data_IF_887249287512
#
_entry.id   IF_887249287512
#
_cell.length_a   1.000
_cell.length_b   1.000
_cell.length_c   1.000
_cell.angle_alpha   90.00
_cell.angle_beta   90.00
_cell.angle_gamma   90.00
#
_symmetry.space_group_name_H-M   'P 1'
#
loop_
_entity.id
_entity.type
_entity.pdbx_description
1 polymer ?
#
# COMPACT_ATOMS: atom_id res chain seq x y z
N UNK A 1 -8.21 57.22 -45.38
CA UNK A 1 -9.43 57.87 -43.44
C UNK A 1 -10.67 57.33 -43.99
N UNK A 2 -11.25 56.17 -44.15
CA UNK A 2 -12.64 55.90 -44.47
C UNK A 2 -12.20 54.14 -44.47
N UNK A 3 -11.78 53.36 -43.79
CA UNK A 3 -11.98 52.00 -43.72
C UNK A 3 -12.29 51.70 -42.03
N UNK A 4 -12.38 52.62 -41.25
CA UNK A 4 -13.04 52.40 -39.95
C UNK A 4 -14.54 52.44 -39.67
N UNK A 5 -15.28 53.63 -40.82
CA UNK A 5 -16.57 53.79 -40.42
C UNK A 5 -17.64 52.69 -41.09
N UNK A 6 -17.06 51.78 -41.92
CA UNK A 6 -18.15 50.84 -42.26
C UNK A 6 -18.02 49.46 -41.10
N UNK A 7 -17.37 49.49 -40.06
CA UNK A 7 -17.23 48.60 -39.08
C UNK A 7 -18.09 48.66 -37.46
N UNK A 8 -19.21 49.95 -37.50
CA UNK A 8 -19.39 50.49 -36.42
C UNK A 8 -20.69 51.32 -36.94
N UNK A 9 -21.44 50.64 -37.69
CA UNK A 9 -22.91 50.74 -37.78
C UNK A 9 -23.69 50.53 -36.49
N UNK A 10 -24.48 51.33 -36.16
CA UNK A 10 -25.11 51.26 -34.30
C UNK A 10 -26.17 49.98 -34.19
N UNK A 11 -26.24 48.85 -35.26
CA UNK A 11 -27.02 48.24 -35.82
C UNK A 11 -25.84 46.69 -36.00
N UNK A 12 -25.01 46.72 -36.19
CA UNK A 12 -24.10 45.29 -36.56
C UNK A 12 -22.78 45.56 -35.93
N UNK A 13 -22.69 44.35 -34.82
CA UNK A 13 -20.96 44.30 -34.31
C UNK A 13 -20.55 42.74 -35.24
N UNK A 14 -19.25 43.51 -35.96
CA UNK A 14 -18.68 42.16 -36.54
C UNK A 14 -19.61 41.96 -38.11
N UNK A 15 -20.42 42.62 -38.80
CA UNK A 15 -21.29 42.48 -39.64
C UNK A 15 -21.85 41.46 -39.38
N UNK A 16 -22.35 41.17 -37.58
CA UNK A 16 -23.86 40.65 -38.03
C UNK A 16 -24.21 41.03 -36.81
N UNK A 17 -25.87 41.17 -37.27
CA UNK A 17 -26.72 42.15 -36.46
C UNK A 17 -27.02 41.76 -34.70
N UNK A 18 -26.71 43.04 -33.94
CA UNK A 18 -26.45 42.69 -32.39
C UNK A 18 -28.23 41.81 -31.94
N UNK A 19 -29.10 41.87 -32.40
CA UNK A 19 -30.47 41.55 -32.74
C UNK A 19 -30.35 39.95 -32.90
N UNK A 20 -29.19 38.93 -33.56
CA UNK A 20 -29.14 37.90 -34.01
C UNK A 20 -27.98 37.19 -33.14
N UNK A 21 -27.19 37.80 -32.15
CA UNK A 21 -26.20 38.23 -31.32
C UNK A 21 -27.34 37.31 -29.56
N UNK A 22 -28.19 38.43 -29.77
CA UNK A 22 -28.67 38.51 -28.77
C UNK A 22 -30.15 37.89 -28.59
N UNK A 23 -30.09 36.87 -29.56
CA UNK A 23 -31.44 35.96 -29.69
C UNK A 23 -31.71 34.82 -29.31
N UNK A 24 -32.36 35.18 -28.22
CA UNK A 24 -32.64 33.96 -27.33
C UNK A 24 -33.81 32.80 -27.99
N UNK A 25 -32.78 31.76 -28.59
CA UNK A 25 -33.49 30.51 -29.55
C UNK A 25 -34.14 29.59 -28.37
N UNK A 26 -35.82 29.74 -28.22
CA UNK A 26 -36.39 29.23 -27.67
C UNK A 26 -36.60 27.58 -28.33
N UNK A 27 -36.65 26.18 -28.07
CA UNK A 27 -36.89 25.27 -28.38
C UNK A 27 -38.93 25.31 -28.70
N UNK A 28 -39.33 25.43 -29.93
CA UNK A 28 -40.45 25.13 -29.84
C UNK A 28 -41.27 24.09 -29.36
N UNK A 29 -41.92 23.97 -27.79
CA UNK A 29 -42.53 22.52 -27.23
C UNK A 29 -43.68 22.63 -27.61
N UNK A 30 -44.07 21.41 -28.05
CA UNK A 30 -45.36 21.05 -28.37
C UNK A 30 -46.01 20.20 -27.52
N UNK A 31 -47.11 20.73 -26.46
CA UNK A 31 -47.25 20.17 -25.50
C UNK A 31 -48.82 18.71 -25.81
N UNK A 32 -48.49 17.89 -25.39
CA UNK A 32 -49.36 16.30 -25.33
C UNK A 32 -50.39 16.47 -24.32
N UNK A 33 -51.69 16.52 -24.32
CA UNK A 33 -52.09 16.69 -23.31
C UNK A 33 -52.64 15.12 -23.33
N UNK A 34 -51.69 14.03 -22.98
CA UNK A 34 -52.23 12.15 -22.59
C UNK A 34 -52.06 12.07 -21.09
N UNK A 35 -52.60 11.18 -20.48
CA UNK A 35 -52.40 11.18 -19.18
C UNK A 35 -51.25 9.79 -18.94
N UNK A 36 -51.53 8.89 -20.10
CA UNK A 36 -50.12 7.38 -20.12
C UNK A 36 -49.14 8.38 -19.92
N UNK A 37 -48.39 8.84 -21.00
CA UNK A 37 -47.17 9.62 -21.69
C UNK A 37 -47.17 10.64 -20.53
N UNK A 38 -48.19 11.33 -19.75
CA UNK A 38 -47.73 11.71 -18.60
C UNK A 38 -47.20 11.49 -17.52
N UNK A 39 -47.98 9.94 -17.24
CA UNK A 39 -47.50 9.24 -16.06
C UNK A 39 -46.08 8.42 -16.38
N UNK A 40 -45.56 7.87 -17.15
CA UNK A 40 -44.32 7.22 -17.67
C UNK A 40 -43.51 8.37 -17.72
N UNK A 41 -43.71 10.03 -17.89
CA UNK A 41 -42.43 10.98 -17.94
C UNK A 41 -42.35 10.81 -16.73
N UNK A 42 -43.63 11.30 -15.84
CA UNK A 42 -43.28 10.98 -14.51
C UNK A 42 -42.47 10.36 -13.29
N UNK A 43 -42.79 8.97 -13.63
CA UNK A 43 -42.52 8.00 -12.97
C UNK A 43 -41.21 7.93 -13.35
N UNK A 44 -40.15 8.06 -14.64
CA UNK A 44 -39.32 8.01 -15.20
C UNK A 44 -38.50 9.09 -14.29
N UNK A 45 -38.99 10.08 -14.13
CA UNK A 45 -38.13 11.51 -13.38
C UNK A 45 -38.19 11.10 -11.90
N UNK A 46 -39.33 10.60 -11.79
CA UNK A 46 -39.29 10.16 -10.26
C UNK A 46 -38.28 8.60 -9.46
N UNK A 47 -37.83 7.96 -10.69
CA UNK A 47 -37.17 6.85 -10.58
C UNK A 47 -36.05 7.53 -10.63
N UNK A 48 -35.34 8.90 -11.66
CA UNK A 48 -34.03 8.99 -11.55
C UNK A 48 -33.39 9.40 -10.58
N UNK A 49 -34.75 10.38 -9.54
CA UNK A 49 -34.94 11.41 -8.11
C UNK A 49 -34.30 10.02 -7.56
N UNK A 50 -34.93 9.44 -7.41
CA UNK A 50 -35.34 8.34 -6.08
C UNK A 50 -33.67 7.48 -6.43
N UNK A 51 -33.11 7.00 -7.65
CA UNK A 51 -31.78 6.37 -7.51
C UNK A 51 -30.84 7.60 -7.44
N UNK A 52 -30.46 8.85 -7.71
CA UNK A 52 -29.55 9.98 -6.76
C UNK A 52 -30.10 10.23 -5.43
N UNK A 53 -31.00 10.07 -5.19
CA UNK A 53 -31.03 10.56 -3.46
C UNK A 53 -30.81 9.19 -2.49
N UNK A 54 -31.18 7.84 -2.96
CA UNK A 54 -31.14 6.88 -2.05
C UNK A 54 -29.90 6.06 -2.72
N UNK A 55 -29.45 5.90 -3.76
CA UNK A 55 -28.20 5.45 -4.09
C UNK A 55 -26.76 6.20 -4.11
N UNK A 56 -27.38 7.34 -4.98
CA UNK A 56 -25.88 8.37 -4.49
C UNK A 56 -25.66 9.19 -3.55
N UNK A 57 -26.62 9.64 -2.84
CA UNK A 57 -26.65 10.47 -1.78
C UNK A 57 -26.57 9.38 -0.54
N UNK A 58 -27.29 8.59 -0.33
CA UNK A 58 -27.42 8.03 0.51
C UNK A 58 -26.20 6.49 0.88
N UNK A 59 -26.37 5.98 0.01
CA UNK A 59 -25.76 4.72 -0.52
C UNK A 59 -24.13 5.24 -0.80
N UNK A 60 -23.63 5.71 -1.15
CA UNK A 60 -22.40 6.19 -1.67
C UNK A 60 -22.49 7.36 -0.88
N UNK A 61 -22.50 8.29 0.15
CA UNK A 61 -22.54 9.11 1.14
C UNK A 61 -21.58 10.29 0.17
N UNK A 62 -22.54 10.76 -1.47
CA UNK A 62 -22.16 11.68 -2.52
C UNK A 62 -22.32 13.35 -1.87
N UNK A 63 -22.61 13.35 -0.93
CA UNK A 63 -22.43 14.56 -0.07
C UNK A 63 -21.04 15.07 1.13
N UNK A 64 -19.95 13.69 1.10
CA UNK A 64 -18.92 13.75 1.62
C UNK A 64 -17.68 13.93 0.16
N UNK A 65 -16.58 15.00 1.01
CA UNK A 65 -15.97 15.09 0.57
C UNK A 65 -14.86 13.70 0.71
N UNK A 66 -14.08 13.34 0.23
CA UNK A 66 -13.06 12.74 0.24
C UNK A 66 -11.60 12.65 -0.04
N UNK A 67 -10.32 12.31 0.83
CA UNK A 67 -9.75 12.84 0.64
C UNK A 67 -8.94 11.26 0.62
N UNK A 68 -7.77 10.76 0.22
CA UNK A 68 -6.71 9.34 -0.08
C UNK A 68 -6.00 10.55 1.28
N UNK A 69 -5.91 9.44 2.53
CA UNK A 69 -4.47 9.11 3.69
C UNK A 69 -3.24 9.13 3.15
N UNK A 70 -2.78 9.81 3.56
CA UNK A 70 -1.14 9.95 3.37
C UNK A 70 -0.62 9.23 4.41
N UNK A 71 0.24 7.88 4.27
CA UNK A 71 0.73 7.32 5.40
C UNK A 71 2.66 6.66 5.00
N UNK A 72 3.16 6.53 6.45
CA UNK A 72 4.12 6.26 6.47
C UNK A 72 4.61 5.28 7.58
N UNK A 73 5.30 4.37 6.90
CA UNK A 73 5.06 3.10 8.04
C UNK A 73 6.95 3.07 7.83
N UNK A 74 7.45 2.71 9.46
CA UNK A 74 8.60 2.31 9.98
C UNK A 74 8.68 0.90 10.74
N UNK A 75 9.34 0.05 9.78
CA UNK A 75 9.34 -1.01 10.97
C UNK A 75 10.66 -1.01 11.50
N UNK A 76 10.97 -1.93 12.57
CA UNK A 76 11.95 -2.15 13.44
C UNK A 76 12.06 -3.22 14.12
N UNK A 77 13.27 -4.22 13.79
CA UNK A 77 13.18 -5.50 13.72
C UNK A 77 13.64 -5.43 15.62
N UNK A 78 12.90 -6.34 16.55
CA UNK A 78 13.07 -6.70 17.75
C UNK A 78 13.48 -7.73 18.02
N UNK A 79 14.43 -8.44 18.53
CA UNK A 79 15.25 -10.17 19.08
C UNK A 79 15.93 -10.01 19.98
N UNK A 80 15.68 -11.38 20.74
CA UNK A 80 16.74 -11.94 21.73
C UNK A 80 16.42 -13.00 21.66
N UNK A 81 17.62 -13.90 20.83
CA UNK A 81 18.40 -14.93 20.65
C UNK A 81 18.24 -16.01 21.95
N UNK A 82 17.90 -15.38 23.21
CA UNK A 82 18.66 -15.93 24.66
C UNK A 82 17.63 -17.41 25.05
N UNK A 83 18.29 -18.39 25.01
CA UNK A 83 17.76 -19.70 25.36
C UNK A 83 17.11 -20.36 24.50
N UNK A 84 17.05 -19.55 23.11
CA UNK A 84 16.94 -20.63 21.66
C UNK A 84 17.66 -21.78 21.71
N UNK A 85 16.97 -23.42 21.54
CA UNK A 85 18.05 -24.77 21.59
C UNK A 85 17.90 -24.88 20.32
N UNK A 86 18.96 -24.57 19.08
CA UNK A 86 18.95 -25.14 17.90
C UNK A 86 18.43 -26.48 17.50
N UNK A 87 17.91 -26.98 18.35
CA UNK A 87 18.10 -28.84 18.10
C UNK A 87 16.30 -28.78 17.67
N UNK A 88 15.85 -27.99 18.59
CA UNK A 88 14.51 -27.83 18.16
C UNK A 88 13.48 -27.27 17.07
N UNK A 89 14.48 -26.52 16.27
CA UNK A 89 14.32 -25.79 14.70
C UNK A 89 14.37 -26.94 13.86
N UNK A 90 13.02 -27.16 13.08
CA UNK A 90 13.20 -28.47 12.28
C UNK A 90 13.86 -28.09 10.76
N UNK A 91 14.26 -27.12 10.85
CA UNK A 91 15.18 -26.58 9.96
C UNK A 91 17.01 -26.99 9.73
N UNK A 92 16.98 -26.74 10.91
CA UNK A 92 18.26 -26.97 11.61
C UNK A 92 18.86 -28.62 11.57
N UNK A 93 17.42 -29.66 11.54
CA UNK A 93 17.75 -30.79 12.06
C UNK A 93 18.51 -31.81 10.34
N UNK A 94 18.32 -30.98 9.42
CA UNK A 94 18.16 -31.62 8.43
C UNK A 94 19.58 -31.41 7.86
N UNK A 95 20.82 -31.30 8.35
CA UNK A 95 21.92 -31.14 8.08
C UNK A 95 22.44 -29.53 7.86
N UNK A 96 21.81 -28.71 7.72
CA UNK A 96 21.68 -27.03 7.86
C UNK A 96 22.43 -26.69 8.74
N UNK A 97 23.41 -26.21 7.98
CA UNK A 97 24.35 -25.24 9.54
C UNK A 97 23.51 -24.22 10.12
N UNK A 98 22.84 -24.17 11.66
CA UNK A 98 22.13 -23.02 12.13
C UNK A 98 22.86 -22.12 12.97
N UNK A 99 22.83 -20.63 12.61
CA UNK A 99 23.95 -19.97 13.60
C UNK A 99 23.00 -19.10 14.01
N UNK A 100 23.19 -18.26 14.97
CA UNK A 100 22.59 -16.96 15.86
C UNK A 100 23.28 -16.06 14.92
N UNK A 101 22.24 -14.82 14.65
CA UNK A 101 22.94 -13.73 14.15
C UNK A 101 22.50 -12.76 14.28
N UNK A 102 22.78 -11.82 15.02
CA UNK A 102 22.28 -10.30 15.58
C UNK A 102 20.97 -10.23 14.72
N UNK A 103 20.65 -8.88 15.11
CA UNK A 103 19.64 -8.07 14.54
C UNK A 103 19.89 -7.17 13.68
N UNK A 104 21.62 -6.72 13.79
CA UNK A 104 21.81 -5.86 13.19
C UNK A 104 22.53 -6.59 11.58
N UNK A 105 22.69 -7.87 12.06
CA UNK A 105 23.50 -8.86 10.81
C UNK A 105 22.20 -9.61 9.84
N UNK A 106 21.04 -10.01 10.56
CA UNK A 106 19.96 -10.39 9.93
C UNK A 106 18.92 -9.34 9.20
N UNK A 107 18.94 -7.71 9.72
CA UNK A 107 18.53 -7.04 8.76
C UNK A 107 19.47 -6.40 8.06
N UNK A 108 19.48 -6.58 6.47
CA UNK A 108 20.19 -5.81 5.13
C UNK A 108 19.54 -3.93 5.84
N UNK A 109 20.31 -3.23 5.06
CA UNK A 109 19.98 -1.56 5.36
C UNK A 109 19.29 -1.82 4.16
N UNK A 110 18.10 -1.09 4.74
CA UNK A 110 16.98 -1.12 4.16
C UNK A 110 17.30 -0.02 2.70
N UNK A 111 16.93 -0.36 1.49
CA UNK A 111 17.14 -0.18 0.20
C UNK A 111 16.14 1.20 -0.24
N UNK A 112 14.46 0.67 0.66
CA UNK A 112 13.70 1.70 0.34
C UNK A 112 12.80 1.73 1.26
N UNK A 113 12.60 3.35 1.48
CA UNK A 113 11.18 3.42 2.59
C UNK A 113 10.28 2.66 2.74
N UNK A 114 9.77 1.92 4.02
CA UNK A 114 8.78 1.46 4.05
C UNK A 114 8.62 0.10 4.00
N UNK A 115 10.42 -0.59 3.57
CA UNK A 115 10.52 -2.30 3.48
C UNK A 115 11.54 -2.87 4.46
N UNK A 116 10.91 -3.96 4.99
CA UNK A 116 12.41 -4.57 6.24
C UNK A 116 12.70 -6.00 5.45
N UNK A 117 13.91 -6.00 5.08
CA UNK A 117 14.75 -7.62 4.87
C UNK A 117 15.18 -8.15 6.10
N UNK A 118 14.44 -8.94 6.26
CA UNK A 118 14.83 -9.80 7.02
C UNK A 118 15.62 -11.18 6.16
N UNK A 119 16.80 -11.35 6.87
CA UNK A 119 17.64 -12.59 6.19
C UNK A 119 17.44 -13.72 6.91
N UNK A 120 16.92 -14.74 5.90
CA UNK A 120 16.67 -15.82 6.80
C UNK A 120 17.66 -17.36 6.39
N UNK A 121 18.52 -16.81 5.27
CA UNK A 121 19.68 -17.54 4.93
C UNK A 121 20.67 -16.80 4.56
N UNK A 122 22.26 -17.85 4.52
CA UNK A 122 22.98 -16.53 4.26
C UNK A 122 24.27 -18.25 3.43
N UNK A 123 24.81 -17.27 2.84
CA UNK A 123 26.01 -17.98 1.80
C UNK A 123 27.32 -17.22 2.39
N UNK A 124 28.24 -17.81 2.52
CA UNK A 124 29.39 -17.15 2.88
C UNK A 124 30.40 -17.83 2.21
N UNK A 125 31.05 -17.17 1.36
CA UNK A 125 32.48 -17.34 0.24
C UNK A 125 33.64 -16.81 0.81
N UNK A 126 34.52 -18.12 1.52
CA UNK A 126 35.74 -17.35 1.70
C UNK A 126 37.01 -17.68 0.87
N UNK A 127 37.09 -16.67 0.14
CA UNK A 127 37.86 -16.09 -1.00
C UNK A 127 39.73 -15.94 -0.83
N UNK A 128 40.23 -16.60 -1.13
CA UNK A 128 41.51 -15.83 -1.04
C UNK A 128 42.58 -15.93 -2.47
N UNK A 129 43.49 -15.45 -2.61
CA UNK A 129 44.46 -14.95 -3.85
C UNK A 129 44.79 -16.79 -4.29
N UNK A 130 44.73 -16.48 -5.55
CA UNK A 130 45.56 -17.64 -5.80
C UNK A 130 46.53 -17.40 -6.11
N UNK A 131 47.55 -18.53 -6.09
CA UNK A 131 48.86 -17.86 -5.92
C UNK A 131 50.15 -19.07 -6.51
N UNK A 132 50.96 -18.28 -7.61
CA UNK A 132 51.45 -19.47 -8.00
C UNK A 132 52.14 -20.64 -7.47
N UNK A 133 52.17 -21.66 -7.47
CA UNK A 133 52.72 -23.19 -7.33
C UNK A 133 54.11 -22.62 -6.25
N UNK A 134 54.13 -23.21 -5.45
CA UNK A 134 56.03 -22.45 -4.66
C UNK A 134 56.27 -21.19 -4.17
N UNK A 135 55.01 -19.98 -4.62
CA UNK A 135 54.91 -18.84 -3.83
C UNK A 135 54.81 -18.65 -2.37
N UNK A 136 55.71 -17.90 -1.61
CA UNK A 136 55.24 -17.18 -0.36
C UNK A 136 54.63 -15.96 -0.57
N UNK A 137 54.29 -15.57 -1.44
CA UNK A 137 53.86 -14.10 -1.30
C UNK A 137 53.05 -14.24 -3.01
N UNK A 138 51.75 -13.83 -2.60
CA UNK A 138 50.77 -14.29 -3.56
C UNK A 138 51.03 -12.37 -4.26
N UNK A 139 51.08 -12.23 -5.37
CA UNK A 139 50.65 -11.50 -6.52
C UNK A 139 49.41 -10.40 -6.14
N UNK A 140 49.47 -8.98 -6.03
CA UNK A 140 48.37 -8.32 -5.27
C UNK A 140 47.36 -8.14 -7.11
N UNK A 141 47.88 -8.55 -8.22
CA UNK A 141 46.92 -8.48 -9.47
C UNK A 141 46.35 -10.19 -9.04
N UNK A 142 46.57 -11.21 -8.54
CA UNK A 142 46.23 -12.61 -8.74
C UNK A 142 44.29 -12.62 -8.43
N UNK A 143 43.98 -13.43 -9.27
CA UNK A 143 42.74 -13.09 -9.20
C UNK A 143 42.25 -14.11 -7.51
N UNK A 144 41.15 -14.03 -6.52
CA UNK A 144 40.49 -14.56 -5.91
C UNK A 144 39.34 -15.72 -6.83
N UNK A 145 40.36 -16.76 -5.75
CA UNK A 145 39.23 -17.89 -5.58
C UNK A 145 38.76 -18.28 -4.26
N UNK A 146 37.02 -18.61 -4.73
CA UNK A 146 36.50 -19.33 -3.10
C UNK A 146 37.39 -20.40 -3.27
N UNK A 147 37.76 -20.60 -1.56
CA UNK A 147 38.31 -21.63 -0.78
C UNK A 147 37.13 -22.30 -0.12
N UNK A 148 36.42 -21.50 0.68
CA UNK A 148 35.30 -22.46 1.37
C UNK A 148 33.92 -21.42 0.82
N UNK A 149 32.76 -22.32 0.61
CA UNK A 149 31.70 -22.11 1.02
C UNK A 149 30.75 -22.27 2.40
N UNK A 150 30.19 -21.91 2.68
CA UNK A 150 29.52 -22.17 4.12
C UNK A 150 28.34 -21.66 4.17
N UNK A 151 27.27 -22.29 4.52
CA UNK A 151 25.46 -22.26 4.64
C UNK A 151 25.32 -22.15 5.81
N UNK A 152 24.22 -21.40 6.15
CA UNK A 152 23.58 -21.58 7.35
C UNK A 152 22.26 -20.94 7.29
N UNK A 153 21.71 -21.43 7.99
CA UNK A 153 20.20 -20.72 8.33
C UNK A 153 20.23 -19.68 9.75
N UNK A 154 19.47 -18.77 9.51
CA UNK A 154 19.11 -18.03 10.65
C UNK A 154 18.69 -18.47 11.60
N UNK A 155 19.35 -19.02 12.80
CA UNK A 155 18.23 -19.63 13.38
C UNK A 155 17.29 -19.05 14.71
N UNK A 156 16.66 -19.09 14.87
CA UNK A 156 15.18 -18.31 15.62
C UNK A 156 14.91 -17.23 14.79
N UNK A 157 14.73 -16.67 13.50
CA UNK A 157 13.88 -16.14 12.78
C UNK A 157 12.48 -15.44 13.24
N UNK A 158 11.96 -16.70 12.89
CA UNK A 158 10.98 -16.71 13.31
C UNK A 158 10.26 -16.36 14.74
N UNK A 159 11.33 -16.03 15.60
CA UNK A 159 10.99 -15.28 16.93
C UNK A 159 11.12 -13.83 17.17
N UNK A 160 11.83 -13.65 16.16
CA UNK A 160 12.14 -11.88 16.08
C UNK A 160 10.40 -11.35 16.03
N UNK A 161 10.67 -10.17 17.19
CA UNK A 161 9.55 -9.42 16.73
C UNK A 161 9.47 -8.10 15.83
N UNK A 162 8.80 -7.75 14.47
CA UNK A 162 8.82 -6.87 14.24
C UNK A 162 7.78 -5.54 14.52
N UNK A 163 8.44 -4.39 14.88
CA UNK A 163 7.60 -3.37 15.63
C UNK A 163 7.34 -2.81 14.52
N UNK A 164 6.27 -2.03 14.57
CA UNK A 164 5.40 -1.59 13.11
C UNK A 164 5.12 0.27 13.62
N UNK A 165 5.78 0.78 13.33
CA UNK A 165 5.41 2.29 13.64
C UNK A 165 4.72 3.05 12.45
N UNK A 166 3.16 3.39 12.34
CA UNK A 166 2.63 3.65 11.71
C UNK A 166 2.23 5.43 11.49
N UNK A 167 1.96 6.05 10.88
CA UNK A 167 1.23 7.44 11.23
C UNK A 167 0.73 7.59 9.68
N UNK A 168 -0.40 8.16 9.66
CA UNK A 168 -1.08 8.55 8.81
C UNK A 168 -2.12 9.94 8.73
N UNK A 169 -2.53 10.29 7.53
CA UNK A 169 -2.87 11.85 7.63
C UNK A 169 -3.75 12.07 6.63
N UNK A 170 -4.88 12.31 6.31
CA UNK A 170 -5.70 13.48 5.61
C UNK A 170 -5.13 14.80 5.00
N UNK A 171 -4.14 14.67 4.45
CA UNK A 171 -3.53 16.14 4.32
C UNK A 171 -3.88 17.47 3.77
N UNK A 172 -4.87 17.49 3.08
CA UNK A 172 -6.07 18.96 3.05
C UNK A 172 -6.70 18.97 3.90
N UNK A 173 -7.25 18.20 4.49
CA UNK A 173 -8.09 18.19 5.72
C UNK A 173 -7.33 18.99 6.91
N UNK A 174 -6.21 17.92 7.23
CA UNK A 174 -5.54 18.19 8.48
C UNK A 174 -5.28 19.66 8.39
N UNK A 175 -4.65 19.75 6.93
CA UNK A 175 -3.61 21.49 6.97
C UNK A 175 -5.00 22.52 6.64
N UNK A 176 -6.46 22.06 6.26
CA UNK A 176 -7.31 23.29 7.01
C UNK A 176 -7.93 23.53 7.97
N UNK A 177 -7.76 22.53 9.03
CA UNK A 177 -8.90 22.55 10.08
C UNK A 177 -8.08 22.02 11.28
N UNK A 178 -6.47 21.67 11.09
CA UNK A 178 -5.46 21.22 12.48
C UNK A 178 -6.61 20.10 13.27
N UNK A 179 -7.82 19.39 13.12
CA UNK A 179 -8.30 18.66 13.32
C UNK A 179 -7.48 17.38 13.65
N UNK A 180 -6.84 16.57 14.67
CA UNK A 180 -6.53 15.62 15.39
C UNK A 180 -7.42 14.19 15.01
N UNK A 181 -8.68 14.71 14.63
CA UNK A 181 -9.64 13.37 13.57
C UNK A 181 -8.85 13.42 12.40
N UNK A 182 -8.34 14.00 11.70
CA UNK A 182 -7.54 13.81 10.46
C UNK A 182 -6.17 13.00 10.51
N UNK A 183 -5.47 12.82 11.79
CA UNK A 183 -4.23 12.42 11.89
C UNK A 183 -4.19 11.22 12.53
N UNK A 184 -3.95 9.89 12.61
CA UNK A 184 -4.07 9.01 13.22
C UNK A 184 -2.55 8.38 13.43
N UNK A 185 -1.83 7.58 14.57
CA UNK A 185 -0.94 7.10 14.73
C UNK A 185 -1.26 5.65 15.32
N UNK A 186 0.11 5.14 15.74
CA UNK A 186 -0.23 3.75 16.57
C UNK A 186 -0.87 3.67 17.69
N UNK A 187 -0.97 5.02 18.70
CA UNK A 187 -1.63 5.23 19.47
C UNK A 187 -3.14 5.15 19.74
N UNK A 188 -3.83 5.69 18.08
CA UNK A 188 -4.95 6.27 17.86
C UNK A 188 -5.73 5.27 17.06
N UNK A 189 -4.99 4.73 16.31
CA UNK A 189 -5.79 3.35 15.30
C UNK A 189 -5.95 2.12 16.08
N UNK A 190 -7.03 1.55 15.97
CA UNK A 190 -6.83 0.20 16.38
C UNK A 190 -5.94 -0.63 14.89
N UNK A 191 -5.30 -1.78 15.42
CA UNK A 191 -5.18 -2.65 14.09
C UNK A 191 -4.85 -4.09 14.02
N UNK A 192 -5.26 -4.96 12.40
CA UNK A 192 -5.80 -6.09 12.77
C UNK A 192 -4.34 -6.43 12.16
N UNK A 193 -4.05 -8.01 12.46
CA UNK A 193 -3.49 -8.51 11.61
C UNK A 193 -4.67 -9.57 10.86
N UNK A 194 -4.58 -9.53 9.61
CA UNK A 194 -5.70 -10.41 8.77
C UNK A 194 -4.77 -11.49 7.95
N UNK A 195 -5.44 -13.00 7.49
CA UNK A 195 -5.01 -13.57 6.95
C UNK A 195 -6.33 -14.24 5.59
N UNK A 196 -5.46 -14.12 4.75
CA UNK A 196 -6.66 -14.04 3.10
C UNK A 196 -6.34 -15.49 2.92
N UNK A 197 -7.05 -16.36 3.56
CA UNK A 197 -6.61 -17.77 3.25
C UNK A 197 -7.86 -18.28 2.12
N UNK A 198 -8.02 -19.19 1.50
CA UNK A 198 -8.86 -20.08 0.99
C UNK A 198 -8.73 -21.31 1.36
N UNK A 199 -9.97 -21.50 1.71
CA UNK A 199 -10.41 -22.69 3.12
C UNK A 199 -10.72 -23.97 2.08
N UNK A 200 -9.95 -24.23 0.81
CA UNK A 200 -9.69 -24.99 0.01
C UNK A 200 -11.55 -25.46 -0.74
N UNK A 201 -12.36 -24.31 -0.36
CA UNK A 201 -14.20 -23.79 -0.90
C UNK A 201 -13.74 -23.25 -2.08
N UNK A 202 -12.65 -22.90 -2.80
CA UNK A 202 -12.71 -21.58 -3.75
C UNK A 202 -12.81 -20.26 -3.11
N UNK A 203 -13.37 -20.29 -1.65
CA UNK A 203 -13.69 -18.67 -1.07
C UNK A 203 -12.31 -17.88 -0.13
N UNK A 204 -11.87 -16.76 -0.71
CA UNK A 204 -11.16 -16.34 0.23
C UNK A 204 -11.90 -15.69 1.43
N UNK A 205 -11.18 -16.73 2.58
CA UNK A 205 -11.93 -15.85 4.33
C UNK A 205 -11.06 -15.11 5.03
N UNK A 206 -11.27 -13.85 5.39
CA UNK A 206 -10.62 -12.64 5.97
C UNK A 206 -10.88 -13.63 7.39
N UNK A 207 -9.44 -13.76 8.14
CA UNK A 207 -9.17 -14.36 8.65
C UNK A 207 -8.37 -13.60 10.21
N UNK A 208 -9.26 -12.88 11.21
CA UNK A 208 -8.25 -12.13 12.10
C UNK A 208 -7.35 -12.67 12.98
N UNK A 209 -6.51 -13.27 12.41
CA UNK A 209 -5.23 -13.85 13.61
C UNK A 209 -4.80 -12.84 14.77
N UNK A 210 -4.87 -11.71 14.83
CA UNK A 210 -4.73 -11.10 16.16
C UNK A 210 -5.24 -9.48 16.26
N UNK A 211 -5.93 -8.58 16.93
CA UNK A 211 -5.94 -7.39 17.18
C UNK A 211 -5.41 -7.04 17.92
N UNK A 212 -4.82 -5.36 17.78
CA UNK A 212 -4.24 -4.33 18.61
C UNK A 212 -5.48 -3.16 18.71
N UNK A 213 -5.21 -2.81 19.91
CA UNK A 213 -5.93 -1.78 20.75
C UNK A 213 -5.32 -0.49 20.52
N UNK A 214 -6.25 0.69 19.82
CA UNK A 214 -4.84 1.86 20.41
C UNK A 214 -4.57 2.23 21.79
N UNK A 215 -4.01 2.48 21.49
CA UNK A 215 -2.40 2.70 22.88
C UNK A 215 -1.77 1.47 22.83
N UNK A 216 -1.92 0.02 22.01
CA UNK A 216 -0.95 -0.89 22.23
C UNK A 216 0.10 -0.55 21.05
N UNK A 217 1.34 -1.33 21.60
CA UNK A 217 2.66 -1.69 20.10
C UNK A 217 2.10 -2.88 18.96
N UNK A 218 1.89 -2.43 18.02
CA UNK A 218 2.22 -3.11 17.08
C UNK A 218 3.33 -4.49 16.54
N UNK A 219 3.46 -4.86 17.95
CA UNK A 219 4.45 -5.67 18.00
C UNK A 219 3.57 -7.16 17.02
N UNK A 220 4.60 -7.77 16.28
CA UNK A 220 4.07 -9.27 15.98
C UNK A 220 5.49 -10.08 15.63
N UNK A 221 5.47 -10.94 15.51
CA UNK A 221 6.65 -11.92 15.30
C UNK A 221 6.62 -12.43 13.70
N UNK A 222 7.68 -12.85 13.36
CA UNK A 222 7.47 -12.83 11.90
C UNK A 222 7.65 -14.44 11.73
N UNK A 223 7.08 -15.47 12.64
CA UNK A 223 6.27 -16.22 12.61
C UNK A 223 5.05 -15.60 12.08
N UNK A 224 4.41 -14.88 12.73
CA UNK A 224 2.42 -14.87 13.13
C UNK A 224 2.49 -14.08 11.44
N UNK A 225 3.47 -13.51 10.88
CA UNK A 225 3.77 -12.49 9.71
C UNK A 225 3.63 -13.86 8.00
N UNK A 226 4.25 -14.40 8.69
CA UNK A 226 4.80 -15.72 7.10
C UNK A 226 3.05 -16.33 7.46
N UNK A 227 2.54 -17.02 8.59
CA UNK A 227 1.33 -17.69 8.75
C UNK A 227 0.27 -16.92 8.35
N UNK A 228 0.33 -15.32 8.53
CA UNK A 228 -0.76 -14.59 8.23
C UNK A 228 -0.62 -14.22 6.34
N UNK A 229 0.11 -14.53 5.83
CA UNK A 229 0.71 -14.61 4.65
C UNK A 229 0.50 -15.93 3.81
N UNK A 230 0.02 -17.02 4.70
CA UNK A 230 -0.16 -18.30 4.54
C UNK A 230 0.20 -19.64 4.03
N UNK A 231 2.10 -18.90 4.08
CA UNK A 231 2.99 -19.66 3.87
C UNK A 231 3.60 -20.94 5.35
N UNK A 232 4.04 -21.84 4.88
CA UNK A 232 4.83 -22.49 5.73
C UNK A 232 6.08 -22.14 5.83
N UNK A 233 7.05 -22.47 6.84
CA UNK A 233 8.30 -22.01 6.84
C UNK A 233 9.36 -22.63 6.51
N UNK A 234 8.69 -24.04 6.03
CA UNK A 234 9.17 -24.87 4.87
C UNK A 234 9.41 -24.58 3.58
N UNK A 235 8.47 -23.53 3.29
CA UNK A 235 8.46 -22.91 1.77
C UNK A 235 9.24 -21.70 1.19
N UNK A 236 9.23 -21.23 2.65
CA UNK A 236 10.71 -20.30 2.37
C UNK A 236 12.15 -20.55 3.21
N UNK A 237 12.38 -21.35 3.48
CA UNK A 237 13.61 -21.82 3.97
C UNK A 237 14.01 -23.08 3.06
#
# INVERSE_FOLDING_TARGET
MGWLDDKLTRDTFFGVPIDDLLSYQTVKVVRIQDRSIGFMALLGKCAVLLYVMCFLMFGQNGYLHYEPVAATASGKLLGSLRGLNTSELSYCQGGGMCRFVDIYSAVAPDPEPNSIFITTYMREHEQKRQCAVGANVCDRRSPFQTVATREYYVAGVEQYHVLISQEAQATQFFHQSHDERFKGDMRTMDGKVQSYRDDGTGRKRDITLREFKAGSLMLMTVGEIVEAAGFGWGDIL
#
